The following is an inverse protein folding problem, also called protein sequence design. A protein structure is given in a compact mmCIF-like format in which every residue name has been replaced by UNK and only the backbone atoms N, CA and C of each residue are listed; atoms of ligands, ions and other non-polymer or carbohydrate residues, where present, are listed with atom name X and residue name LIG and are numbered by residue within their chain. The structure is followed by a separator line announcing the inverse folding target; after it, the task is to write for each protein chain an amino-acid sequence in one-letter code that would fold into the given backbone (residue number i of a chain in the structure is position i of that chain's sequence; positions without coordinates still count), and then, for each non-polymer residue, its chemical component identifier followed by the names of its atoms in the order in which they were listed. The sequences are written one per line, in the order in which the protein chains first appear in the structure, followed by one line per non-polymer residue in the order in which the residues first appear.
data_IF_835256144156
#
_entry.id   IF_835256144156
#
_cell.length_a   1.000
_cell.length_b   1.000
_cell.length_c   1.000
_cell.angle_alpha   90.00
_cell.angle_beta   90.00
_cell.angle_gamma   90.00
#
_symmetry.space_group_name_H-M   'P 1'
#
loop_
_entity.id
_entity.type
_entity.pdbx_description
1 polymer ?
#
# COMPACT_ATOMS: atom_id res chain seq x y z
N UNK A 1 -8.92 -8.36 -11.78
CA UNK A 1 -9.85 -7.89 -10.59
C UNK A 1 -10.18 -6.60 -10.80
N UNK A 2 -11.00 -5.89 -11.16
CA UNK A 2 -11.92 -4.51 -11.11
C UNK A 2 -11.96 -3.89 -10.06
N UNK A 3 -10.72 -3.14 -9.28
CA UNK A 3 -10.39 -1.83 -8.26
C UNK A 3 -10.96 -0.82 -8.41
N UNK A 4 -10.76 -0.16 -9.41
CA UNK A 4 -11.10 1.10 -10.10
C UNK A 4 -12.26 1.85 -9.70
N UNK A 5 -13.47 1.26 -9.11
CA UNK A 5 -14.32 1.75 -8.64
C UNK A 5 -14.96 1.96 -7.29
N UNK A 6 -13.91 1.65 -6.36
CA UNK A 6 -13.96 1.82 -5.13
C UNK A 6 -14.12 3.49 -4.85
N UNK A 7 -14.83 3.48 -3.35
CA UNK A 7 -14.57 4.68 -3.00
C UNK A 7 -13.43 5.00 -2.34
N UNK A 8 -12.88 4.25 -1.92
CA UNK A 8 -11.47 4.14 -0.80
C UNK A 8 -10.30 3.85 -1.65
N UNK A 9 -9.08 3.95 -1.53
CA UNK A 9 -8.05 4.31 -1.73
C UNK A 9 -6.68 3.81 -0.24
N UNK A 10 -5.94 2.92 0.07
CA UNK A 10 -5.11 3.33 1.14
C UNK A 10 -3.31 3.37 0.35
N UNK A 11 -2.34 4.05 0.96
CA UNK A 11 -1.13 4.32 0.71
C UNK A 11 -0.40 3.49 1.71
N UNK A 12 0.21 2.93 1.13
CA UNK A 12 1.16 2.24 2.53
C UNK A 12 2.69 2.48 2.47
N UNK A 13 3.31 3.08 3.23
CA UNK A 13 4.66 3.27 3.62
C UNK A 13 5.50 3.19 4.76
N UNK A 14 7.06 2.68 4.95
CA UNK A 14 7.64 3.54 5.75
C UNK A 14 9.26 4.05 5.24
N UNK A 15 9.25 4.80 6.63
CA UNK A 15 10.41 5.70 6.18
C UNK A 15 9.99 6.67 5.43
N UNK A 16 10.81 7.03 4.38
CA UNK A 16 11.04 8.16 3.45
C UNK A 16 9.50 7.32 2.59
N UNK A 17 9.52 6.37 2.31
CA UNK A 17 8.15 5.82 1.49
C UNK A 17 6.71 6.42 1.84
N UNK A 18 6.91 6.47 3.27
CA UNK A 18 4.98 7.10 3.76
C UNK A 18 5.23 8.62 3.10
N UNK A 19 6.38 9.50 3.04
CA UNK A 19 6.12 10.52 2.61
C UNK A 19 5.97 10.82 1.21
N UNK A 20 6.38 9.64 0.40
CA UNK A 20 5.87 9.28 -0.79
C UNK A 20 4.37 8.88 -0.99
N UNK A 21 3.87 7.97 -0.42
CA UNK A 21 2.53 7.69 -0.13
C UNK A 21 1.65 8.68 0.61
N UNK A 22 1.69 9.77 1.05
CA UNK A 22 1.05 10.82 1.53
C UNK A 22 0.83 11.74 0.74
N UNK A 23 1.86 11.82 -0.76
CA UNK A 23 1.64 12.19 -1.82
C UNK A 23 1.13 11.89 -2.47
N UNK A 24 1.23 10.62 -2.70
CA UNK A 24 0.37 9.89 -3.40
C UNK A 24 -1.06 9.86 -3.28
N UNK A 25 -1.65 9.48 -1.84
CA UNK A 25 -2.64 9.97 -1.96
C UNK A 25 -3.54 11.20 -1.65
N UNK A 26 -2.24 12.79 -1.74
CA UNK A 26 -2.80 13.54 -1.55
C UNK A 26 -3.17 13.95 -3.21
N UNK A 27 -2.92 13.36 -4.07
CA UNK A 27 -2.86 13.25 -5.75
C UNK A 27 -4.07 12.56 -6.61
N UNK A 28 -4.43 11.44 -5.34
CA UNK A 28 -5.55 10.64 -5.73
C UNK A 28 -6.56 11.41 -5.34
N UNK A 29 -6.40 11.75 -3.98
CA UNK A 29 -8.16 12.97 -3.97
C UNK A 29 -7.77 14.11 -5.25
N UNK A 30 -7.39 14.65 -5.24
CA UNK A 30 -7.11 16.55 -5.78
C UNK A 30 -8.09 15.33 -7.42
N UNK A 31 -7.65 14.69 -8.31
CA UNK A 31 -7.75 14.53 -8.79
C UNK A 31 -8.81 13.48 -9.01
N UNK A 32 -9.03 12.49 -8.83
CA UNK A 32 -10.57 11.68 -8.94
C UNK A 32 -11.60 11.76 -8.21
N UNK A 33 -11.48 12.38 -6.42
CA UNK A 33 -12.04 12.52 -6.00
C UNK A 33 -12.74 11.51 -5.05
N UNK A 34 -11.94 10.03 -5.10
CA UNK A 34 -11.62 8.88 -4.41
C UNK A 34 -10.70 9.45 -3.11
N UNK A 35 -12.25 8.79 -1.74
CA UNK A 35 -11.30 8.97 -1.03
C UNK A 35 -9.89 8.47 -0.54
N UNK A 36 -8.86 9.12 -0.47
CA UNK A 36 -7.76 7.98 -0.37
C UNK A 36 -7.11 8.40 0.80
N UNK A 37 -5.90 7.41 1.41
CA UNK A 37 -5.14 7.85 2.28
C UNK A 37 -4.11 6.85 3.03
N UNK A 38 -2.81 8.12 3.60
CA UNK A 38 -1.51 7.27 3.52
C UNK A 38 -0.99 7.17 5.20
N UNK A 39 -1.19 5.71 5.57
CA UNK A 39 -0.88 5.40 6.37
C UNK A 39 1.05 5.18 6.40
N UNK A 40 1.42 5.06 7.65
CA UNK A 40 2.56 4.40 7.98
C UNK A 40 2.67 2.74 8.59
N UNK A 41 3.63 2.40 7.69
CA UNK A 41 3.69 0.36 8.06
C UNK A 41 3.37 0.26 9.25
N UNK A 42 4.30 0.74 10.14
CA UNK A 42 4.17 0.71 11.72
C UNK A 42 2.82 1.10 12.59
N UNK A 43 2.60 1.82 11.79
CA UNK A 43 0.28 2.13 12.82
C UNK A 43 -0.80 1.56 12.25
N UNK A 44 -0.22 0.56 11.16
CA UNK A 44 -1.65 0.01 10.66
C UNK A 44 -2.43 -0.79 11.71
N UNK A 45 -1.50 -1.26 12.69
CA UNK A 45 -2.05 -2.32 13.98
C UNK A 45 -2.72 -1.51 15.28
N UNK A 46 -2.58 0.35 15.00
CA UNK A 46 -3.24 1.32 15.75
C UNK A 46 -4.81 1.44 15.80
N UNK A 47 -5.43 0.76 14.53
CA UNK A 47 -6.81 1.13 14.51
C UNK A 47 -6.97 0.99 12.62
N UNK A 48 -6.31 1.44 11.83
CA UNK A 48 -6.04 1.65 10.41
C UNK A 48 -6.79 0.43 9.76
N UNK A 49 -5.97 -0.70 10.09
CA UNK A 49 -6.35 -2.04 9.54
C UNK A 49 -7.38 -2.23 9.63
N UNK A 50 -8.82 -1.90 10.46
CA UNK A 50 -9.59 -2.07 10.50
C UNK A 50 -10.88 -1.24 9.15
N UNK A 51 -10.19 -0.42 8.92
CA UNK A 51 -10.52 0.36 7.52
C UNK A 51 -10.30 -0.20 5.66
N UNK A 52 -9.50 -1.63 6.43
CA UNK A 52 -9.07 -2.26 5.11
C UNK A 52 -10.42 -3.33 4.53
N UNK A 53 -11.09 -3.49 3.69
CA UNK A 53 -11.66 -4.53 3.88
C UNK A 53 -11.66 -5.13 2.32
N UNK A 54 -11.95 -6.18 1.96
CA UNK A 54 -11.91 -7.00 0.45
C UNK A 54 -11.96 -6.53 -0.55
N UNK A 55 -11.38 -6.59 -1.28
CA UNK A 55 -11.20 -5.83 -3.22
C UNK A 55 -10.70 -4.57 -2.17
N UNK A 56 -10.76 -3.29 -1.29
CA UNK A 56 -9.76 -1.73 -1.52
C UNK A 56 -8.49 -2.41 -2.43
N UNK A 57 -8.43 -1.14 -2.98
CA UNK A 57 -6.85 -1.06 -3.79
C UNK A 57 -5.73 -0.42 -2.39
N UNK A 58 -5.08 -1.46 -1.93
CA UNK A 58 -3.71 -0.79 -1.19
C UNK A 58 -2.56 -0.81 -2.28
N UNK A 59 -2.15 0.80 -2.07
CA UNK A 59 -0.67 0.91 -2.84
C UNK A 59 0.45 0.97 -1.55
N UNK A 60 1.58 -0.01 -2.13
CA UNK A 60 2.21 -0.24 -0.93
C UNK A 60 3.95 -0.08 -1.65
N UNK A 61 4.29 0.43 -0.63
CA UNK A 61 5.88 1.28 -1.30
C UNK A 61 7.05 0.35 -0.54
N UNK A 62 8.15 -0.46 -1.05
CA UNK A 62 8.71 -1.51 -0.37
C UNK A 62 9.87 -1.17 -0.90
N UNK A 63 10.37 0.31 -0.99
CA UNK A 63 11.65 0.58 -1.85
C UNK A 63 12.94 0.35 -0.93
N UNK A 64 12.89 0.87 0.45
CA UNK A 64 13.67 1.05 1.57
C UNK A 64 13.77 -0.12 1.98
N UNK A 65 15.24 -0.26 1.86
CA UNK A 65 16.03 -1.62 2.29
C UNK A 65 16.17 -1.86 3.69
N UNK A 66 16.44 -1.30 4.53
CA UNK A 66 16.21 -1.12 6.39
C UNK A 66 15.42 -1.12 6.53
N UNK A 67 14.17 -1.14 6.30
CA UNK A 67 12.90 -1.28 6.77
C UNK A 67 12.00 -2.50 5.57
N UNK A 68 13.00 -3.07 4.50
CA UNK A 68 12.02 -3.97 3.94
C UNK A 68 11.21 -4.91 4.34
N UNK A 69 11.94 -5.84 5.43
CA UNK A 69 11.16 -7.01 6.27
C UNK A 69 10.11 -6.66 6.57
N UNK A 70 10.31 -5.40 7.43
CA UNK A 70 8.95 -5.01 8.03
C UNK A 70 7.78 -4.39 7.59
N UNK A 71 8.00 -4.23 6.15
CA UNK A 71 6.99 -3.28 5.25
C UNK A 71 6.50 -4.91 4.48
N UNK A 72 7.36 -5.88 4.65
CA UNK A 72 6.93 -7.09 4.14
C UNK A 72 5.58 -7.51 5.19
N UNK A 73 5.82 -7.56 5.84
CA UNK A 73 4.80 -7.86 7.36
C UNK A 73 3.84 -7.23 7.18
N UNK A 74 3.72 -6.02 6.96
CA UNK A 74 2.65 -4.97 7.27
C UNK A 74 2.01 -5.50 5.75
N UNK A 75 2.71 -5.38 4.56
CA UNK A 75 1.94 -6.35 3.63
C UNK A 75 0.55 -7.51 2.99
N UNK A 76 1.47 -8.49 4.30
CA UNK A 76 0.68 -9.61 4.61
C UNK A 76 -0.15 -9.34 5.54
N UNK A 77 -0.22 -8.58 6.08
CA UNK A 77 -1.03 -8.38 7.48
C UNK A 77 -2.61 -7.51 6.43
N UNK A 78 -2.40 -6.28 5.41
CA UNK A 78 -3.27 -6.07 4.49
C UNK A 78 -3.89 -7.09 3.81
N UNK A 79 -2.74 -7.91 3.03
CA UNK A 79 -3.19 -8.74 2.02
C UNK A 79 -4.22 -10.10 2.53
N UNK A 80 -4.12 -10.25 4.43
CA UNK A 80 -4.71 -11.37 4.97
C UNK A 80 -6.61 -10.45 4.54
N UNK A 81 -6.79 -9.45 5.38
CA UNK A 81 -8.04 -8.74 4.82
C UNK A 81 -8.50 -8.46 3.27
N UNK A 82 -8.20 -9.48 2.20
CA UNK A 82 -8.38 -9.44 0.79
C UNK A 82 -8.35 -8.15 0.16
N UNK A 83 -7.83 -7.46 0.71
CA UNK A 83 -7.20 -5.95 -0.08
C UNK A 83 -6.93 -6.73 -1.40
N UNK A 84 -6.86 -5.39 -2.57
CA UNK A 84 -6.05 -5.67 -4.13
C UNK A 84 -5.16 -4.50 -3.25
N UNK A 85 -3.39 -5.55 -3.12
CA UNK A 85 -1.81 -4.83 -2.77
C UNK A 85 -1.65 -4.50 -4.42
N UNK A 86 -0.92 -3.64 -4.62
CA UNK A 86 -0.31 -3.19 -5.97
C UNK A 86 0.81 -2.88 -5.11
N UNK A 87 2.20 -2.96 -5.48
CA UNK A 87 3.31 -3.26 -4.46
C UNK A 87 4.35 -2.33 -5.75
N UNK A 88 5.08 -1.45 -4.91
CA UNK A 88 5.72 -0.37 -5.79
C UNK A 88 7.19 -0.91 -5.11
N UNK A 89 8.16 -1.65 -6.11
CA UNK A 89 9.31 -1.62 -5.73
C UNK A 89 10.68 -1.52 -6.46
N UNK A 90 11.99 -1.89 -5.88
CA UNK A 90 12.73 -1.65 -6.72
C UNK A 90 13.61 -2.59 -7.66
N UNK A 91 13.59 -2.52 -8.75
CA UNK A 91 13.72 -3.34 -9.99
C UNK A 91 14.76 -4.70 -9.85
N UNK A 92 14.11 -5.93 -9.92
CA UNK A 92 14.72 -7.38 -8.87
C UNK A 92 14.67 -7.40 -8.37
N UNK A 93 13.58 -6.62 -7.49
CA UNK A 93 12.59 -7.88 -6.18
C UNK A 93 11.71 -8.38 -6.75
N UNK A 94 11.93 -10.14 -6.22
CA UNK A 94 11.06 -11.12 -6.92
C UNK A 94 10.25 -10.98 -5.57
N UNK A 95 10.78 -11.16 -4.45
CA UNK A 95 10.08 -11.11 -3.23
C UNK A 95 9.15 -10.51 -2.84
N UNK A 96 8.73 -9.68 -2.79
CA UNK A 96 7.49 -8.51 -2.84
C UNK A 96 6.54 -9.02 -3.90
N UNK A 97 6.94 -9.71 -4.81
CA UNK A 97 5.84 -10.12 -5.92
C UNK A 97 4.84 -11.47 -5.19
N UNK A 98 5.66 -11.73 -4.58
CA UNK A 98 5.10 -12.92 -4.01
C UNK A 98 4.24 -12.58 -2.71
N UNK A 99 3.99 -11.76 -2.34
CA UNK A 99 2.86 -10.83 -1.57
C UNK A 99 2.32 -9.82 -1.71
N UNK A 100 1.60 -9.78 -3.13
CA UNK A 100 0.75 -8.55 -4.24
C UNK A 100 0.43 -9.09 -5.22
N UNK A 101 -0.82 -8.59 -5.33
CA UNK A 101 -1.22 -8.49 -6.71
C UNK A 101 -1.06 -7.87 -7.61
N UNK A 102 -0.09 -7.31 -8.08
CA UNK A 102 0.66 -6.35 -8.61
C UNK A 102 1.52 -5.73 -8.21
N UNK A 103 2.65 -6.16 -9.35
CA UNK A 103 3.97 -5.18 -8.73
C UNK A 103 4.58 -4.19 -10.14
N UNK A 104 4.82 -2.82 -9.61
CA UNK A 104 5.00 -2.03 -10.56
C UNK A 104 6.76 -1.54 -9.87
N UNK A 105 7.94 -2.21 -10.86
CA UNK A 105 9.32 -1.66 -10.64
C UNK A 105 9.33 -0.12 -10.57
N UNK A 106 10.32 0.30 -9.87
CA UNK A 106 10.68 1.60 -9.81
C UNK A 106 12.22 1.13 -10.03
#
# INVERSE_FOLDING_TARGET
KHYGFKSDAFFLGRAIDYAVAMEGALKLKEISYIHAEAYAGGELKHGTLALIEEGVPVIALATQEDVYDKMISNIREVKAREAIVIGISMKGDEELSKHVDHTIYV
#
